data_IF_980621435535
#
_entry.id   IF_980621435535
#
_cell.length_a   1.000
_cell.length_b   1.000
_cell.length_c   1.000
_cell.angle_alpha   90.00
_cell.angle_beta   90.00
_cell.angle_gamma   90.00
#
_symmetry.space_group_name_H-M   'P 1'
#
loop_
_entity.id
_entity.type
_entity.pdbx_description
1 polymer ?
#
# COMPACT_ATOMS: atom_id res chain seq x y z
N UNK A 1 6.82 28.93 -16.04
CA UNK A 1 7.29 27.80 -16.13
C UNK A 1 6.42 26.68 -15.43
N UNK A 2 5.84 26.02 -14.82
CA UNK A 2 5.68 25.34 -14.22
C UNK A 2 6.01 24.00 -14.28
N UNK A 3 7.60 23.55 -13.29
CA UNK A 3 7.81 22.15 -13.39
C UNK A 3 7.61 21.59 -12.31
N UNK A 4 6.74 20.29 -12.59
CA UNK A 4 6.37 19.21 -11.76
C UNK A 4 7.47 18.39 -10.61
N UNK A 5 7.76 19.53 -9.33
CA UNK A 5 8.89 18.83 -8.81
C UNK A 5 7.73 17.73 -7.62
N UNK A 6 8.69 16.91 -7.90
CA UNK A 6 8.36 15.76 -6.89
C UNK A 6 9.15 15.72 -5.41
N UNK A 7 8.64 16.49 -4.13
CA UNK A 7 9.22 16.22 -3.25
C UNK A 7 9.44 14.95 -2.43
N UNK A 8 10.59 14.91 -1.61
CA UNK A 8 10.94 13.54 -1.14
C UNK A 8 9.42 13.56 -0.37
N UNK A 9 8.75 14.23 0.23
CA UNK A 9 7.78 13.93 1.35
C UNK A 9 6.88 13.18 0.27
N UNK A 10 6.44 13.01 -1.14
CA UNK A 10 5.83 12.33 -1.89
C UNK A 10 6.42 11.28 -2.46
N UNK A 11 6.97 10.91 -2.21
CA UNK A 11 8.08 9.96 -2.44
C UNK A 11 7.93 8.88 -1.22
N UNK A 12 7.56 9.56 0.12
CA UNK A 12 7.46 8.58 1.57
C UNK A 12 6.38 8.59 1.37
N UNK A 13 5.04 9.25 1.19
CA UNK A 13 3.80 9.06 1.41
C UNK A 13 3.31 8.24 0.41
N UNK A 14 4.01 7.89 -0.95
CA UNK A 14 3.95 7.09 -2.02
C UNK A 14 3.93 5.43 -1.37
N UNK A 15 5.36 5.10 -0.65
CA UNK A 15 5.31 4.00 -0.28
C UNK A 15 4.52 3.67 0.81
N UNK A 16 3.70 4.53 1.57
CA UNK A 16 2.71 4.57 2.87
C UNK A 16 1.54 3.83 2.12
N UNK A 17 0.92 4.39 1.35
CA UNK A 17 -0.07 4.21 -0.04
C UNK A 17 0.45 2.69 -0.35
N UNK A 18 1.59 2.60 -0.92
CA UNK A 18 1.98 0.88 -0.88
C UNK A 18 1.82 -0.07 -0.50
N UNK A 19 2.40 0.55 0.59
CA UNK A 19 2.51 -0.73 1.93
C UNK A 19 0.75 -1.03 2.90
N UNK A 20 -0.05 -0.05 2.32
CA UNK A 20 -1.48 0.05 3.17
C UNK A 20 -1.90 -1.26 2.28
N UNK A 21 -2.12 -0.06 0.81
CA UNK A 21 -2.44 -1.29 0.07
C UNK A 21 -2.17 -2.27 -0.10
N UNK A 22 -1.09 -3.17 0.35
CA UNK A 22 -0.93 -4.36 -0.02
C UNK A 22 -1.35 -5.17 1.21
N UNK A 23 -1.20 -4.22 2.59
CA UNK A 23 -2.09 -4.80 3.86
C UNK A 23 -3.55 -5.29 3.71
N UNK A 24 -4.16 -4.17 2.62
CA UNK A 24 -5.88 -4.16 2.34
C UNK A 24 -5.90 -5.14 1.24
N UNK A 25 -5.49 -5.35 0.46
CA UNK A 25 -5.35 -6.22 -0.56
C UNK A 25 -4.94 -7.54 -0.22
N UNK A 26 -4.00 -7.98 0.63
CA UNK A 26 -3.85 -9.14 1.36
C UNK A 26 -4.93 -9.50 2.65
N UNK A 27 -6.19 -8.70 2.78
CA UNK A 27 -6.93 -9.17 3.68
C UNK A 27 -8.10 -10.34 3.42
N UNK A 28 -8.40 -11.26 4.50
CA UNK A 28 -9.16 -12.61 4.10
C UNK A 28 -10.79 -11.81 3.60
N UNK A 29 -10.98 -10.71 3.94
CA UNK A 29 -12.35 -10.40 3.25
C UNK A 29 -12.01 -10.11 1.70
N UNK A 30 -11.20 -8.95 1.72
CA UNK A 30 -10.87 -9.19 0.15
C UNK A 30 -11.00 -10.32 -0.80
N UNK A 31 -10.32 -11.52 -0.26
CA UNK A 31 -9.63 -12.53 -1.28
C UNK A 31 -11.75 -13.59 -1.49
N UNK A 32 -12.16 -13.50 -0.20
CA UNK A 32 -13.82 -13.70 -0.23
C UNK A 32 -14.46 -12.95 -1.74
N UNK A 33 -14.41 -11.82 -1.98
CA UNK A 33 -14.86 -10.34 -2.43
C UNK A 33 -14.45 -10.86 -3.78
N UNK A 34 -13.20 -10.78 -4.19
CA UNK A 34 -12.65 -10.74 -5.48
C UNK A 34 -12.88 -12.20 -6.00
N UNK A 35 -13.17 -13.57 -4.80
CA UNK A 35 -13.01 -14.85 -5.16
C UNK A 35 -14.49 -15.11 -6.21
N UNK A 36 -15.50 -13.74 -5.75
CA UNK A 36 -17.14 -14.08 -6.45
C UNK A 36 -17.74 -15.11 -5.74
N UNK A 37 -17.53 -14.92 -4.80
CA UNK A 37 -18.07 -15.80 -3.64
C UNK A 37 -18.99 -17.51 -4.87
N UNK A 38 -17.77 -17.59 -4.95
CA UNK A 38 -18.50 -18.68 -6.10
C UNK A 38 -17.35 -20.14 -5.94
N UNK A 39 -18.01 -21.19 -5.58
CA UNK A 39 -16.93 -22.20 -5.25
C UNK A 39 -16.72 -23.19 -6.32
N UNK A 40 -16.86 -22.94 -7.52
CA UNK A 40 -16.46 -23.85 -8.83
C UNK A 40 -15.47 -22.10 -9.74
N UNK A 41 -14.56 -22.46 -9.26
CA UNK A 41 -13.26 -20.83 -9.78
C UNK A 41 -13.28 -21.76 -11.72
N UNK A 42 -13.57 -22.78 -12.23
CA UNK A 42 -12.91 -23.19 -13.58
C UNK A 42 -13.75 -22.16 -14.50
N UNK A 43 -14.76 -21.53 -14.21
CA UNK A 43 -16.03 -20.64 -14.89
C UNK A 43 -15.67 -19.26 -15.14
N UNK A 44 -14.31 -19.08 -14.60
CA UNK A 44 -13.99 -18.07 -14.32
C UNK A 44 -12.91 -17.55 -13.78
N UNK A 45 -12.14 -18.02 -15.03
CA UNK A 45 -10.45 -17.73 -14.76
C UNK A 45 -10.20 -16.55 -14.07
N UNK A 46 -10.49 -15.37 -14.50
CA UNK A 46 -10.17 -14.06 -14.18
C UNK A 46 -10.29 -13.73 -12.79
N UNK A 47 -11.33 -14.28 -11.97
CA UNK A 47 -11.89 -14.29 -10.51
C UNK A 47 -10.70 -15.30 -9.81
N UNK A 48 -10.23 -16.28 -10.66
CA UNK A 48 -9.02 -17.20 -10.39
C UNK A 48 -7.75 -16.59 -10.37
N UNK A 49 -7.38 -15.99 -11.02
CA UNK A 49 -6.05 -15.44 -11.04
C UNK A 49 -6.29 -13.91 -9.92
N UNK A 50 -7.00 -13.06 -9.46
CA UNK A 50 -6.94 -12.21 -8.87
C UNK A 50 -7.46 -12.74 -7.44
N UNK A 51 -7.48 -13.92 -7.13
CA UNK A 51 -8.11 -14.83 -5.73
C UNK A 51 -6.25 -15.15 -5.63
N UNK A 52 -5.85 -15.70 -6.81
CA UNK A 52 -4.23 -16.41 -6.71
C UNK A 52 -3.54 -15.23 -6.08
N UNK A 53 -3.77 -13.69 -6.99
CA UNK A 53 -2.81 -12.56 -6.56
C UNK A 53 -3.12 -12.23 -4.99
N UNK A 54 -4.59 -12.13 -4.63
CA UNK A 54 -4.80 -11.71 -3.15
C UNK A 54 -4.39 -13.00 -2.05
N UNK A 55 -4.15 -14.24 -2.28
CA UNK A 55 -3.80 -15.49 -1.55
C UNK A 55 -2.43 -15.11 -1.63
N UNK A 56 -1.41 -14.33 -2.45
CA UNK A 56 -0.03 -14.39 -2.33
C UNK A 56 0.00 -13.21 -1.23
N UNK A 57 -0.44 -12.49 -1.48
CA UNK A 57 -0.48 -10.92 -0.53
C UNK A 57 -0.87 -11.89 0.71
N UNK A 58 -2.00 -12.58 0.81
CA UNK A 58 -2.10 -12.97 2.33
C UNK A 58 -1.25 -13.87 2.91
N UNK A 59 -0.59 -14.97 2.58
CA UNK A 59 0.46 -15.10 3.13
C UNK A 59 1.55 -14.37 3.87
N UNK A 60 1.78 -13.26 3.65
CA UNK A 60 2.28 -12.33 4.12
C UNK A 60 1.68 -11.09 4.31
N UNK A 61 0.37 -11.36 4.83
CA UNK A 61 -0.33 -10.36 5.12
C UNK A 61 0.15 -9.51 6.98
N UNK A 62 0.58 -10.88 7.84
CA UNK A 62 1.19 -10.03 9.14
C UNK A 62 2.19 -8.73 8.82
N UNK A 63 3.24 -9.81 7.94
CA UNK A 63 3.96 -8.81 7.28
C UNK A 63 3.90 -7.49 6.78
N UNK A 64 2.92 -7.55 5.95
CA UNK A 64 2.50 -5.80 5.34
C UNK A 64 2.27 -5.18 6.45
N UNK A 65 1.13 -5.95 7.16
CA UNK A 65 0.81 -5.03 8.50
C UNK A 65 1.84 -4.57 9.75
N UNK A 66 2.58 -4.63 9.80
CA UNK A 66 3.96 -4.39 10.60
C UNK A 66 4.79 -3.65 10.21
N UNK A 67 5.28 -3.78 8.61
CA UNK A 67 5.73 -2.81 7.47
C UNK A 67 4.62 -1.60 7.24
N UNK A 68 3.45 -1.87 7.32
CA UNK A 68 2.76 -0.64 7.03
C UNK A 68 2.45 0.38 8.38
N UNK A 69 2.47 -0.11 9.38
CA UNK A 69 2.66 0.19 11.11
C UNK A 69 3.66 1.08 11.39
N UNK A 70 5.05 0.32 10.95
CA UNK A 70 6.41 1.13 11.05
C UNK A 70 6.35 2.03 10.28
N UNK A 71 5.81 1.94 8.99
CA UNK A 71 5.98 3.56 8.27
C UNK A 71 4.89 4.35 8.09
N UNK A 72 3.57 4.00 8.40
CA UNK A 72 2.62 5.05 9.20
C UNK A 72 3.39 5.72 10.06
N UNK A 73 3.72 5.33 11.03
CA UNK A 73 4.77 5.78 11.93
C UNK A 73 6.04 6.95 11.86
N UNK A 74 6.46 6.18 10.72
CA UNK A 74 7.72 7.14 10.09
C UNK A 74 7.07 8.20 9.32
N UNK A 75 6.32 8.13 8.67
CA UNK A 75 5.80 9.06 7.38
C UNK A 75 4.97 10.32 8.41
N UNK A 76 4.34 9.87 9.69
CA UNK A 76 3.66 11.02 10.48
C UNK A 76 5.51 11.94 11.37
N UNK A 77 5.93 11.24 11.50
CA UNK A 77 7.09 11.25 12.32
C UNK A 77 7.78 12.48 11.07
N UNK A 78 8.26 12.26 9.62
CA UNK A 78 8.12 12.92 8.89
C UNK A 78 8.02 13.85 8.43
N UNK A 79 6.48 13.78 8.44
CA UNK A 79 6.05 15.23 7.93
C UNK A 79 5.87 16.21 9.28
N UNK A 80 5.92 15.78 10.56
CA UNK A 80 5.83 16.32 11.20
C UNK A 80 7.58 17.28 11.60
N UNK A 81 7.93 16.54 11.55
CA UNK A 81 9.40 17.31 11.54
C UNK A 81 9.53 18.70 10.54
N UNK A 82 9.13 18.32 9.01
CA UNK A 82 8.66 19.17 7.84
C UNK A 82 8.69 20.15 8.40
N UNK A 83 7.34 20.20 9.08
CA UNK A 83 6.24 21.49 9.48
C UNK A 83 7.19 21.88 10.46
N UNK A 84 7.87 21.35 12.01
CA UNK A 84 8.27 21.82 12.46
C UNK A 84 9.86 22.98 11.91
N UNK A 85 10.13 22.53 10.49
CA UNK A 85 11.15 23.13 10.38
C UNK A 85 12.27 22.40 10.18
N UNK A 86 12.60 21.55 10.78
CA UNK A 86 13.30 20.71 11.72
C UNK A 86 14.03 19.97 10.21
N UNK A 87 13.48 19.45 9.67
CA UNK A 87 13.14 18.65 8.07
C UNK A 87 13.11 19.50 6.70
N UNK A 88 14.31 19.59 5.93
CA UNK A 88 12.93 20.55 4.52
C UNK A 88 12.87 19.30 3.70
N UNK A 89 12.27 19.43 3.20
CA UNK A 89 11.23 18.85 2.18
C UNK A 89 12.25 18.86 1.09
N UNK A 90 13.03 18.12 0.07
CA UNK A 90 14.15 18.53 -0.94
C UNK A 90 13.05 17.97 -1.99
N UNK A 91 12.66 19.14 -2.89
CA UNK A 91 11.75 18.85 -4.39
C UNK A 91 13.28 18.19 -5.46
N UNK A 92 13.25 17.63 -6.39
CA UNK A 92 13.16 16.69 -7.09
C UNK A 92 12.75 17.66 -8.16
N UNK A 93 13.24 18.74 -9.06
CA UNK A 93 12.45 19.50 -10.28
C UNK A 93 12.96 19.31 -11.62
#
# INVERSE_FOLDING_TARGET
>A
RTSLGVGLGTIVLAINVVLLGGYTFGCHSLRHLIGGFRDQFSRAPACYQAYRCVSCFNRRHMLWAWMSLFWVGFSDLYVRLCSMGIWHDFRIV
#
